data_IF_929308608703
#
_entry.id   IF_929308608703
#
_cell.length_a   1.000
_cell.length_b   1.000
_cell.length_c   1.000
_cell.angle_alpha   90.00
_cell.angle_beta   90.00
_cell.angle_gamma   90.00
#
_symmetry.space_group_name_H-M   'P 1'
#
loop_
_entity.id
_entity.type
_entity.pdbx_description
1 polymer ?
#
# COMPACT_ATOMS: atom_id res chain seq x y z
N UNK A 1 2.74 -80.53 43.65
CA UNK A 1 3.41 -79.73 42.61
C UNK A 1 3.47 -78.27 42.62
N UNK A 2 4.78 -77.88 43.25
CA UNK A 2 4.46 -76.02 43.09
C UNK A 2 4.41 -75.90 42.01
N UNK A 3 4.38 -74.67 41.94
CA UNK A 3 4.62 -73.53 40.40
C UNK A 3 5.96 -73.08 41.01
N UNK A 4 6.87 -73.05 40.31
CA UNK A 4 8.43 -72.39 40.50
C UNK A 4 7.82 -70.70 40.06
N UNK A 5 8.02 -69.78 40.78
CA UNK A 5 8.27 -68.45 40.66
C UNK A 5 9.21 -67.91 40.05
N UNK A 6 9.58 -67.33 38.70
CA UNK A 6 10.34 -66.70 37.49
C UNK A 6 10.62 -65.63 38.30
N UNK A 7 11.75 -65.22 38.73
CA UNK A 7 12.27 -63.77 39.18
C UNK A 7 13.07 -62.79 38.34
N UNK A 8 12.12 -62.09 37.57
CA UNK A 8 13.20 -61.23 36.48
C UNK A 8 14.07 -60.29 37.12
N UNK A 9 14.97 -59.83 37.03
CA UNK A 9 16.29 -58.96 37.84
C UNK A 9 15.27 -57.72 37.43
N UNK A 10 15.87 -56.61 38.38
CA UNK A 10 15.82 -55.12 38.15
C UNK A 10 16.72 -54.39 37.58
N UNK A 11 16.42 -54.53 36.38
CA UNK A 11 17.34 -53.72 35.81
C UNK A 11 17.45 -52.10 35.73
N UNK A 12 18.67 -51.43 35.95
CA UNK A 12 18.58 -50.24 36.38
C UNK A 12 17.93 -49.26 35.84
N UNK A 13 16.86 -47.97 35.76
CA UNK A 13 16.36 -47.26 35.17
C UNK A 13 17.29 -46.25 35.58
N UNK A 14 18.52 -46.12 36.21
CA UNK A 14 18.57 -44.55 36.58
C UNK A 14 20.42 -44.53 35.63
N UNK A 15 20.27 -44.65 34.60
CA UNK A 15 21.32 -44.65 33.48
C UNK A 15 20.97 -43.94 31.94
N UNK A 16 19.96 -43.84 31.99
CA UNK A 16 19.23 -43.32 30.36
C UNK A 16 18.60 -41.84 30.69
N UNK A 17 18.09 -41.29 32.06
CA UNK A 17 18.07 -39.93 31.94
C UNK A 17 19.16 -39.17 31.91
N UNK A 18 20.27 -39.14 32.17
CA UNK A 18 21.52 -38.10 32.28
C UNK A 18 22.33 -38.35 30.36
N UNK A 19 21.86 -39.51 29.93
CA UNK A 19 22.09 -39.57 28.30
C UNK A 19 21.20 -38.58 27.61
N UNK A 20 19.97 -38.53 27.93
CA UNK A 20 19.17 -38.00 27.10
C UNK A 20 18.97 -36.14 27.22
N UNK A 21 19.42 -35.74 28.63
CA UNK A 21 20.11 -34.78 29.17
C UNK A 21 21.36 -34.14 28.15
N UNK A 22 22.11 -34.95 28.07
CA UNK A 22 23.60 -34.82 27.46
C UNK A 22 23.24 -34.74 25.87
N UNK A 23 22.28 -35.20 25.61
CA UNK A 23 21.92 -35.04 24.29
C UNK A 23 21.36 -33.89 22.97
N UNK A 24 20.27 -33.75 24.33
CA UNK A 24 19.57 -32.30 23.86
C UNK A 24 20.79 -30.95 24.23
N UNK A 25 22.20 -30.56 24.99
CA UNK A 25 22.92 -30.14 24.93
C UNK A 25 23.95 -30.12 23.51
N UNK A 26 24.12 -31.20 22.90
CA UNK A 26 24.59 -31.55 21.49
C UNK A 26 23.99 -31.06 20.48
N UNK A 27 22.36 -30.79 20.22
CA UNK A 27 22.18 -30.25 18.96
C UNK A 27 22.65 -28.64 18.88
N UNK A 28 23.37 -28.73 17.99
CA UNK A 28 23.39 -27.17 17.42
C UNK A 28 22.47 -26.34 17.31
N UNK A 29 22.28 -25.42 18.23
CA UNK A 29 21.55 -24.64 17.90
C UNK A 29 22.05 -23.70 16.43
N UNK A 30 21.40 -24.03 15.60
CA UNK A 30 21.71 -23.57 14.15
C UNK A 30 20.63 -21.70 14.69
N UNK A 31 21.47 -21.16 14.69
CA UNK A 31 20.97 -20.01 14.92
C UNK A 31 20.57 -19.53 13.77
N UNK A 32 19.01 -19.36 13.58
CA UNK A 32 18.78 -19.24 12.47
C UNK A 32 19.36 -17.76 11.46
N UNK A 33 19.76 -17.95 10.65
CA UNK A 33 20.40 -16.60 9.62
C UNK A 33 19.82 -15.22 10.04
N UNK A 34 19.73 -13.94 10.81
CA UNK A 34 18.90 -13.18 10.94
C UNK A 34 18.44 -12.75 9.48
N UNK A 35 16.72 -12.70 9.88
CA UNK A 35 15.93 -12.03 8.04
C UNK A 35 16.39 -10.99 7.48
N UNK A 36 17.02 -11.04 6.03
CA UNK A 36 16.95 -9.73 5.51
C UNK A 36 16.16 -8.97 5.35
N UNK A 37 16.02 -7.85 5.63
CA UNK A 37 15.26 -6.79 4.64
C UNK A 37 15.65 -5.37 3.51
N UNK A 38 14.90 -5.90 2.88
CA UNK A 38 15.48 -4.36 1.90
C UNK A 38 14.04 -2.96 1.87
N UNK A 39 14.42 -2.01 1.45
CA UNK A 39 13.21 -0.91 1.75
C UNK A 39 13.79 -0.67 -0.22
N UNK A 40 12.80 0.10 -0.42
CA UNK A 40 13.19 0.46 -2.23
C UNK A 40 12.10 1.50 -1.97
N UNK A 41 12.74 2.79 -1.65
CA UNK A 41 12.18 3.98 -1.72
C UNK A 41 12.14 4.87 -2.79
N UNK A 42 10.94 4.93 -3.63
CA UNK A 42 10.81 5.67 -4.97
C UNK A 42 10.13 7.10 -4.32
N UNK A 43 11.44 8.13 -4.42
CA UNK A 43 11.26 9.46 -3.41
C UNK A 43 10.95 10.14 -4.98
N UNK A 44 10.07 10.40 -5.55
CA UNK A 44 9.47 11.63 -6.17
C UNK A 44 9.48 13.07 -5.61
N UNK A 45 10.27 14.02 -5.46
CA UNK A 45 10.38 15.15 -4.46
C UNK A 45 9.18 16.24 -5.10
N UNK A 46 8.74 16.09 -6.45
CA UNK A 46 8.26 16.98 -7.02
C UNK A 46 7.94 18.66 -6.25
N UNK A 47 7.61 19.34 -6.51
CA UNK A 47 6.84 20.75 -5.61
C UNK A 47 6.62 20.25 -4.32
N UNK A 48 6.62 19.52 -3.13
CA UNK A 48 6.55 19.33 -1.91
C UNK A 48 7.86 19.85 -1.45
N UNK A 49 8.98 18.80 -2.18
CA UNK A 49 10.37 19.30 -2.28
C UNK A 49 11.37 20.40 -2.26
N UNK A 50 10.86 20.83 -3.78
CA UNK A 50 10.47 22.19 -4.18
C UNK A 50 10.33 23.28 -3.41
N UNK A 51 8.96 23.30 -2.94
CA UNK A 51 8.33 24.97 -1.83
C UNK A 51 8.70 24.66 -0.63
N UNK A 52 8.89 23.05 -0.05
CA UNK A 52 8.42 22.78 1.73
C UNK A 52 9.89 21.88 1.76
N UNK A 53 10.70 21.51 1.13
CA UNK A 53 11.68 20.54 1.44
C UNK A 53 11.55 19.01 1.84
N UNK A 54 9.99 19.08 1.94
CA UNK A 54 9.50 17.82 2.55
C UNK A 54 9.90 16.34 2.51
N UNK A 55 10.50 16.22 1.49
CA UNK A 55 11.57 15.12 1.28
C UNK A 55 12.47 14.86 1.72
N UNK A 56 13.45 16.28 1.87
CA UNK A 56 14.42 16.23 2.78
C UNK A 56 14.20 15.96 4.31
N UNK A 57 13.07 16.06 4.74
CA UNK A 57 12.89 16.05 6.15
C UNK A 57 12.77 14.87 6.45
N UNK A 58 11.84 13.75 5.44
CA UNK A 58 11.80 12.44 5.85
C UNK A 58 13.01 11.68 5.67
N UNK A 59 13.72 12.51 4.87
CA UNK A 59 15.06 11.49 4.38
C UNK A 59 16.12 12.03 5.85
N UNK A 60 15.84 12.80 6.20
CA UNK A 60 16.23 13.44 7.70
C UNK A 60 15.78 12.84 8.96
N UNK A 61 14.67 12.42 8.95
CA UNK A 61 14.22 10.92 10.00
C UNK A 61 14.61 9.96 9.97
N UNK A 62 14.86 9.47 8.53
CA UNK A 62 15.63 8.35 8.06
C UNK A 62 16.85 7.66 8.86
N UNK A 63 17.27 9.02 8.80
CA UNK A 63 18.82 9.19 9.04
C UNK A 63 19.31 8.53 10.43
N UNK A 64 17.87 9.23 11.01
CA UNK A 64 18.15 9.42 12.75
C UNK A 64 17.64 7.78 13.04
N UNK A 65 17.64 6.85 12.43
CA UNK A 65 16.71 5.76 12.27
C UNK A 65 18.28 4.83 12.47
N UNK A 66 17.93 3.51 13.55
CA UNK A 66 18.93 2.79 13.64
C UNK A 66 18.77 1.24 13.19
N UNK A 67 19.27 1.44 12.41
CA UNK A 67 19.32 0.34 11.68
C UNK A 67 20.37 -1.05 11.50
N UNK A 68 20.31 -2.33 11.72
CA UNK A 68 21.31 -2.95 11.36
C UNK A 68 21.62 -3.51 10.15
N UNK A 69 22.73 -3.95 9.94
CA UNK A 69 23.69 -4.01 8.67
C UNK A 69 22.66 -5.34 7.63
N UNK A 70 21.73 -5.89 7.93
CA UNK A 70 21.20 -6.88 7.60
C UNK A 70 19.33 -6.53 7.10
N UNK A 71 19.44 -4.80 7.08
CA UNK A 71 18.56 -3.79 6.56
C UNK A 71 18.92 -2.96 5.58
N UNK A 72 18.46 -3.18 4.32
CA UNK A 72 18.99 -2.07 3.18
C UNK A 72 17.87 -1.03 2.86
N UNK A 73 18.05 0.05 2.75
CA UNK A 73 17.00 1.24 2.46
C UNK A 73 17.80 1.59 1.26
N UNK A 74 17.20 1.30 0.22
CA UNK A 74 17.71 2.08 -1.62
C UNK A 74 16.73 2.81 -1.88
N UNK A 75 17.09 3.92 -1.88
CA UNK A 75 16.32 5.30 -2.34
C UNK A 75 17.11 5.66 -3.59
N UNK A 76 15.45 5.99 -4.48
CA UNK A 76 15.91 6.76 -5.93
C UNK A 76 15.24 8.19 -5.76
N UNK A 77 15.70 9.21 -5.69
CA UNK A 77 15.49 11.03 -6.02
C UNK A 77 15.70 11.47 -7.18
N UNK A 78 14.74 11.95 -7.32
CA UNK A 78 13.95 13.03 -8.69
C UNK A 78 12.90 13.83 -8.57
N UNK A 79 12.22 14.50 -9.40
CA UNK A 79 10.97 15.08 -9.59
C UNK A 79 11.16 16.80 -9.69
N UNK A 80 12.15 16.50 -7.89
CA UNK A 80 12.34 18.31 -7.83
C UNK A 80 12.96 19.14 -8.85
N UNK A 81 12.38 20.37 -8.59
CA UNK A 81 13.01 21.64 -9.08
C UNK A 81 14.29 21.81 -8.61
N UNK A 82 14.33 21.56 -6.97
CA UNK A 82 14.96 22.14 -5.69
C UNK A 82 15.58 20.80 -4.94
N UNK A 83 16.49 20.60 -4.46
CA UNK A 83 16.61 20.04 -3.25
C UNK A 83 17.27 20.62 -2.05
N UNK A 84 16.50 20.45 -0.86
CA UNK A 84 16.82 21.11 0.31
C UNK A 84 17.84 20.66 1.07
N UNK A 85 18.29 19.13 0.69
CA UNK A 85 19.55 18.38 1.00
C UNK A 85 20.09 18.59 0.34
N UNK A 86 21.57 18.93 0.63
CA UNK A 86 22.86 18.77 0.15
C UNK A 86 22.97 17.72 -0.23
N UNK A 87 23.81 17.30 -1.10
CA UNK A 87 24.46 15.90 -1.87
C UNK A 87 23.50 15.68 -2.74
N UNK A 88 22.20 15.96 -2.88
CA UNK A 88 21.08 15.31 -3.59
C UNK A 88 20.85 16.50 -5.03
N UNK A 89 20.60 16.48 -6.05
CA UNK A 89 20.55 17.59 -7.25
C UNK A 89 19.26 16.83 -7.61
N UNK A 90 18.95 18.03 -8.60
CA UNK A 90 17.19 17.99 -8.95
C UNK A 90 17.87 17.57 -10.93
N UNK A 91 18.97 17.72 -11.15
CA UNK A 91 19.49 17.77 -12.73
C UNK A 91 19.93 16.53 -12.75
N UNK A 92 19.69 15.40 -12.10
CA UNK A 92 19.84 14.17 -12.51
C UNK A 92 18.94 13.24 -11.51
N UNK A 93 18.85 11.74 -11.87
CA UNK A 93 18.38 10.86 -11.20
C UNK A 93 19.32 10.66 -10.17
N UNK A 94 19.48 10.54 -8.55
CA UNK A 94 20.43 9.79 -7.77
C UNK A 94 20.31 8.52 -7.30
N UNK A 95 20.37 7.48 -7.25
CA UNK A 95 20.20 6.49 -6.43
C UNK A 95 21.36 6.37 -5.25
N UNK A 96 20.68 6.11 -3.96
CA UNK A 96 21.39 6.33 -2.66
C UNK A 96 20.81 4.87 -1.94
N UNK A 97 22.03 4.52 -1.16
CA UNK A 97 21.61 3.46 -0.09
C UNK A 97 22.26 4.18 1.43
N UNK A 98 21.04 4.07 2.10
CA UNK A 98 21.09 4.56 3.81
C UNK A 98 22.33 3.06 4.03
N UNK A 99 23.26 3.72 5.21
CA UNK A 99 24.18 3.07 5.49
C UNK A 99 24.61 4.06 7.39
N UNK A 100 24.62 3.32 8.05
CA UNK A 100 24.34 3.74 9.14
C UNK A 100 24.29 5.16 9.35
N UNK A 101 23.26 5.95 9.20
CA UNK A 101 22.87 7.08 9.20
C UNK A 101 23.76 8.08 8.21
N UNK A 102 23.99 7.52 7.21
CA UNK A 102 24.57 8.21 5.74
C UNK A 102 23.94 8.13 4.78
N UNK A 103 23.62 8.55 4.21
CA UNK A 103 23.48 8.32 2.39
C UNK A 103 24.65 8.35 1.40
N UNK A 104 24.35 6.78 1.10
CA UNK A 104 25.58 7.08 0.15
C UNK A 104 25.13 6.59 -1.14
N UNK A 105 25.79 7.67 -2.12
CA UNK A 105 25.54 7.68 -3.69
C UNK A 105 25.92 6.71 -4.39
N UNK A 106 25.28 5.90 -5.18
CA UNK A 106 25.46 4.30 -5.66
C UNK A 106 25.62 4.78 -7.20
N UNK A 107 24.46 5.86 -7.65
CA UNK A 107 24.53 5.30 -8.91
C UNK A 107 23.94 7.06 -9.54
N UNK A 108 24.35 8.27 -10.67
CA UNK A 108 24.11 9.17 -11.17
C UNK A 108 23.48 8.72 -12.59
N UNK A 109 22.29 8.81 -12.96
CA UNK A 109 21.61 8.72 -14.10
C UNK A 109 21.32 10.25 -14.98
N UNK A 110 21.49 10.52 -16.13
CA UNK A 110 20.57 11.47 -16.70
C UNK A 110 19.19 11.68 -15.82
N UNK A 111 18.29 13.12 -16.34
CA UNK A 111 17.48 13.67 -15.69
C UNK A 111 16.55 12.44 -16.58
N UNK A 112 15.57 12.15 -16.15
CA UNK A 112 13.99 11.60 -16.95
C UNK A 112 12.82 11.45 -15.51
N UNK A 113 11.63 11.59 -16.49
CA UNK A 113 10.26 11.88 -15.29
C UNK A 113 10.36 10.65 -14.78
N UNK A 114 10.14 11.02 -12.99
CA UNK A 114 9.70 9.93 -12.17
C UNK A 114 8.39 9.51 -12.53
N UNK A 115 7.77 10.07 -12.91
CA UNK A 115 6.52 9.45 -13.25
C UNK A 115 6.60 8.86 -14.50
N UNK A 116 7.53 8.72 -15.31
CA UNK A 116 7.31 7.96 -16.59
C UNK A 116 7.89 6.01 -16.19
N UNK A 117 7.07 5.18 -16.92
CA UNK A 117 7.51 3.94 -16.40
C UNK A 117 8.56 3.05 -16.85
N UNK A 118 9.73 3.89 -17.26
CA UNK A 118 11.01 3.24 -17.44
C UNK A 118 11.85 3.26 -16.91
N UNK A 119 11.65 5.03 -16.27
CA UNK A 119 12.19 5.27 -15.27
C UNK A 119 11.75 4.33 -13.67
N UNK A 120 10.40 3.76 -13.40
CA UNK A 120 10.30 2.72 -12.66
C UNK A 120 10.77 1.95 -12.57
N UNK A 121 10.88 1.24 -13.63
CA UNK A 121 11.31 -0.31 -14.27
C UNK A 121 12.68 -0.38 -14.15
N UNK A 122 13.39 0.90 -14.38
CA UNK A 122 14.86 0.87 -14.20
C UNK A 122 15.34 0.86 -12.88
N UNK A 123 14.80 1.19 -11.84
CA UNK A 123 14.85 1.19 -10.58
C UNK A 123 14.82 -0.11 -10.01
N UNK A 124 13.44 -0.90 -10.17
CA UNK A 124 12.98 -2.04 -9.67
C UNK A 124 14.02 -3.25 -10.19
N UNK A 125 14.46 -3.25 -11.17
CA UNK A 125 15.47 -3.95 -12.24
C UNK A 125 16.76 -3.67 -11.00
N UNK A 126 17.41 -2.18 -10.74
CA UNK A 126 18.54 -2.21 -9.98
C UNK A 126 18.06 -2.82 -8.59
N UNK A 127 17.23 -2.27 -8.10
CA UNK A 127 16.95 -2.96 -6.88
C UNK A 127 17.08 -4.41 -6.74
N UNK A 128 16.23 -5.35 -7.34
CA UNK A 128 16.23 -6.45 -7.73
C UNK A 128 17.43 -7.27 -7.99
N UNK A 129 18.59 -6.55 -8.75
CA UNK A 129 19.69 -7.02 -9.32
C UNK A 129 20.97 -6.67 -8.08
N UNK A 130 20.92 -6.15 -7.37
CA UNK A 130 21.83 -5.56 -6.33
C UNK A 130 21.37 -5.73 -5.01
N UNK A 131 19.95 -5.76 -4.71
CA UNK A 131 19.30 -5.23 -2.99
C UNK A 131 19.00 -6.38 -3.00
N UNK A 132 18.52 -7.04 -3.23
CA UNK A 132 17.53 -8.83 -3.36
C UNK A 132 17.73 -8.79 -2.03
N UNK A 133 16.59 -9.24 -1.02
CA UNK A 133 16.58 -10.04 0.39
C UNK A 133 15.09 -10.61 0.68
N UNK A 134 15.46 -11.73 1.26
CA UNK A 134 13.95 -12.45 2.33
C UNK A 134 13.19 -11.32 1.96
N UNK A 135 13.08 -10.64 2.81
CA UNK A 135 11.93 -9.67 2.75
C UNK A 135 11.70 -8.16 2.12
N UNK A 136 11.13 -7.71 1.17
CA UNK A 136 11.31 -6.50 0.56
C UNK A 136 9.97 -6.15 0.60
N UNK A 137 10.33 -4.21 1.04
CA UNK A 137 9.18 -3.13 0.77
C UNK A 137 9.64 -2.46 0.08
N UNK A 138 8.50 -1.81 -0.96
CA UNK A 138 8.12 -0.79 -1.75
C UNK A 138 7.85 0.04 -1.36
N UNK A 139 8.09 1.92 -1.86
CA UNK A 139 7.32 2.94 -0.84
C UNK A 139 7.47 3.83 -2.13
N UNK A 140 6.16 4.60 -2.58
CA UNK A 140 6.10 5.38 -3.20
C UNK A 140 6.15 6.97 -2.73
N UNK A 141 6.66 7.91 -2.96
CA UNK A 141 6.70 8.95 -2.09
C UNK A 141 6.35 10.02 -2.93
N UNK A 142 5.33 11.02 -2.81
CA UNK A 142 5.21 12.37 -3.90
C UNK A 142 3.45 12.65 -3.45
N UNK A 143 2.74 13.02 -4.12
CA UNK A 143 1.21 13.44 -4.77
C UNK A 143 0.89 12.43 -5.30
N UNK A 144 -0.63 11.81 -4.80
CA UNK A 144 -0.80 11.08 -4.87
C UNK A 144 -2.31 11.53 -5.99
N UNK A 145 -3.19 11.02 -6.90
CA UNK A 145 -3.76 11.15 -7.19
C UNK A 145 -5.40 9.98 -7.73
N UNK A 146 -5.08 8.95 -6.53
CA UNK A 146 -6.34 7.70 -6.70
C UNK A 146 -5.92 6.94 -7.98
N UNK A 147 -7.14 6.69 -8.49
CA UNK A 147 -7.97 5.72 -9.17
C UNK A 147 -7.50 6.66 -11.18
N UNK A 148 -7.39 7.95 -10.89
CA UNK A 148 -6.76 8.72 -12.20
C UNK A 148 -5.50 9.57 -12.32
N UNK A 149 -5.27 9.77 -11.32
CA UNK A 149 -4.18 11.07 -11.12
C UNK A 149 -2.68 10.22 -10.84
N UNK A 150 -3.09 8.70 -10.35
CA UNK A 150 -1.79 7.95 -9.93
C UNK A 150 -0.99 8.30 -9.17
N UNK A 151 0.41 8.49 -9.13
CA UNK A 151 1.64 8.67 -8.44
C UNK A 151 2.52 9.25 -8.96
N UNK A 152 3.48 10.03 -8.02
CA UNK A 152 5.14 10.23 -8.30
C UNK A 152 4.84 11.33 -9.75
N UNK A 153 4.37 12.49 -9.28
CA UNK A 153 4.11 14.17 -10.25
C UNK A 153 5.41 14.95 -10.43
N UNK A 154 6.00 14.43 -11.31
CA UNK A 154 7.78 15.04 -11.65
C UNK A 154 7.44 16.60 -12.68
N UNK A 155 7.32 17.30 -11.30
CA UNK A 155 7.45 18.89 -11.79
C UNK A 155 8.55 19.49 -13.16
N UNK A 156 9.46 18.33 -13.04
CA UNK A 156 10.37 19.18 -14.13
C UNK A 156 9.77 18.33 -15.13
N UNK A 157 9.12 17.45 -15.42
CA UNK A 157 8.37 17.12 -16.74
C UNK A 157 6.76 17.30 -16.88
N UNK A 158 6.35 18.34 -16.43
CA UNK A 158 4.78 19.16 -16.23
C UNK A 158 3.80 18.08 -14.91
N UNK A 159 4.51 17.77 -14.59
CA UNK A 159 3.92 17.10 -13.18
C UNK A 159 3.35 15.39 -13.90
N UNK A 160 4.10 15.10 -15.34
CA UNK A 160 4.27 14.10 -15.42
C UNK A 160 4.38 12.89 -14.23
N UNK A 161 3.08 12.00 -14.17
CA UNK A 161 2.91 10.86 -13.13
C UNK A 161 2.47 9.57 -13.24
N UNK A 162 3.03 8.76 -12.90
CA UNK A 162 2.90 7.37 -13.08
C UNK A 162 0.94 6.70 -12.75
N UNK A 163 0.51 6.13 -13.83
CA UNK A 163 -0.76 5.65 -14.03
C UNK A 163 -0.97 4.31 -13.55
N UNK A 164 -1.57 3.74 -13.05
CA UNK A 164 -1.88 2.81 -12.27
C UNK A 164 -1.80 1.54 -13.32
N UNK A 165 -1.54 1.56 -14.32
CA UNK A 165 -1.51 0.85 -15.63
C UNK A 165 0.11 1.06 -15.72
N UNK A 166 1.23 2.01 -15.75
CA UNK A 166 2.05 2.19 -16.15
C UNK A 166 3.20 1.19 -14.64
N UNK A 167 2.43 1.73 -13.21
CA UNK A 167 3.07 0.62 -12.35
C UNK A 167 2.86 -0.99 -12.54
N UNK A 168 1.77 -1.24 -12.83
CA UNK A 168 1.18 -2.15 -13.16
C UNK A 168 2.70 -3.27 -14.13
N UNK A 169 2.61 -2.38 -15.21
CA UNK A 169 3.33 -2.56 -16.34
C UNK A 169 4.89 -2.78 -15.95
N UNK A 170 5.11 -1.83 -15.03
CA UNK A 170 6.77 -1.80 -14.59
C UNK A 170 6.85 -3.30 -13.34
N UNK A 171 5.97 -3.66 -12.59
CA UNK A 171 6.06 -4.50 -11.57
C UNK A 171 6.10 -5.72 -12.85
N UNK A 172 5.47 -5.60 -13.95
CA UNK A 172 5.42 -7.30 -14.40
C UNK A 172 6.43 -7.52 -15.56
N UNK A 173 7.22 -6.31 -15.95
CA UNK A 173 8.06 -6.40 -16.72
C UNK A 173 9.71 -6.78 -15.74
N UNK A 174 9.49 -6.76 -14.42
CA UNK A 174 10.56 -6.99 -13.65
C UNK A 174 10.69 -8.39 -12.75
N UNK A 175 9.24 -8.27 -12.47
CA UNK A 175 8.52 -9.54 -11.51
C UNK A 175 7.40 -10.31 -11.72
N UNK A 176 7.97 -11.99 -11.70
CA UNK A 176 6.52 -12.54 -11.80
C UNK A 176 5.63 -12.14 -10.59
N UNK A 177 4.36 -12.34 -11.06
CA UNK A 177 3.02 -11.90 -10.11
C UNK A 177 3.02 -13.57 -9.21
N UNK A 178 2.63 -13.62 -8.07
CA UNK A 178 2.22 -14.71 -7.53
C UNK A 178 1.36 -14.22 -6.33
N UNK A 179 0.02 -14.58 -6.38
CA UNK A 179 -0.79 -15.05 -5.23
C UNK A 179 -0.30 -15.79 -3.96
N UNK A 180 0.60 -16.77 -3.92
CA UNK A 180 1.04 -17.42 -3.27
C UNK A 180 2.67 -16.94 -2.21
N UNK A 181 3.49 -16.43 -3.41
CA UNK A 181 5.04 -16.01 -2.96
C UNK A 181 4.77 -14.44 -3.81
N UNK A 182 4.29 -13.70 -3.32
CA UNK A 182 4.41 -12.20 -4.02
C UNK A 182 5.98 -12.06 -3.79
N UNK A 183 6.48 -11.23 -4.64
CA UNK A 183 7.99 -10.65 -4.92
C UNK A 183 8.32 -9.73 -3.60
N UNK A 184 6.77 -8.65 -2.92
CA UNK A 184 7.23 -7.51 -1.73
C UNK A 184 6.35 -8.19 -0.99
N UNK A 185 6.73 -7.56 0.51
CA UNK A 185 5.78 -7.83 1.81
C UNK A 185 4.63 -7.04 1.81
N UNK A 186 5.57 -5.64 1.69
CA UNK A 186 4.48 -4.19 1.20
C UNK A 186 4.81 -3.59 0.07
N UNK A 187 3.99 -3.28 -0.54
CA UNK A 187 3.60 -1.85 -1.33
C UNK A 187 3.06 -0.81 -0.95
N UNK A 188 3.87 0.26 -0.44
CA UNK A 188 3.22 1.49 0.58
C UNK A 188 3.18 2.66 -0.32
N UNK A 189 2.48 3.74 -0.25
CA UNK A 189 2.00 4.63 -0.57
C UNK A 189 1.93 5.61 0.08
N UNK A 190 3.03 6.30 0.57
CA UNK A 190 2.80 7.52 1.34
C UNK A 190 2.42 8.45 0.73
N UNK A 191 1.20 9.01 -0.04
CA UNK A 191 1.06 9.73 -0.78
C UNK A 191 -0.67 9.56 -0.82
N UNK A 192 -1.39 11.03 -1.18
CA UNK A 192 -2.77 11.31 -0.92
C UNK A 192 -3.70 10.05 -2.24
N UNK A 193 -4.62 9.23 -1.45
CA UNK A 193 -5.76 8.96 -2.06
C UNK A 193 -5.47 7.77 -2.27
N UNK A 194 -4.53 7.25 -2.12
CA UNK A 194 -3.79 6.21 -3.23
C UNK A 194 -4.59 5.09 -2.46
N UNK A 195 -4.94 4.71 -1.18
CA UNK A 195 -6.16 3.56 -1.02
C UNK A 195 -7.39 3.33 -2.20
N UNK A 196 -7.50 3.07 -3.28
CA UNK A 196 -8.56 2.59 -4.23
C UNK A 196 -7.94 1.23 -4.15
N UNK A 197 -9.62 0.44 -4.71
CA UNK A 197 -9.49 -0.62 -5.02
C UNK A 197 -8.92 -0.98 -6.30
N UNK A 198 -8.91 0.05 -7.38
CA UNK A 198 -8.15 0.33 -8.58
C UNK A 198 -6.35 -0.11 -8.30
N UNK A 199 -6.29 0.45 -7.50
CA UNK A 199 -4.69 0.75 -7.28
C UNK A 199 -3.98 -0.50 -6.23
N UNK A 200 -4.87 -0.97 -5.27
CA UNK A 200 -5.01 -2.67 -4.92
C UNK A 200 -5.09 -3.83 -5.94
N UNK A 201 -5.68 -3.56 -6.75
CA UNK A 201 -5.62 -4.07 -8.57
C UNK A 201 -4.64 -4.73 -9.24
N UNK A 202 -4.05 -3.30 -9.63
CA UNK A 202 -3.05 -2.82 -10.00
C UNK A 202 -1.85 -3.58 -9.35
N UNK A 203 -1.38 -3.60 -7.92
CA UNK A 203 -0.34 -4.27 -7.12
C UNK A 203 -0.57 -5.21 -6.92
N UNK A 204 -1.88 -6.47 -6.91
CA UNK A 204 -2.52 -7.58 -6.51
C UNK A 204 -1.49 -8.91 -7.26
N UNK A 205 -1.11 -9.37 -6.53
CA UNK A 205 0.01 -10.71 -6.57
C UNK A 205 1.52 -10.00 -6.72
N UNK A 206 1.78 -8.66 -6.94
CA UNK A 206 3.42 -8.06 -6.69
C UNK A 206 3.67 -8.04 -5.03
N UNK A 207 2.70 -7.79 -4.25
CA UNK A 207 2.89 -7.23 -2.75
C UNK A 207 1.87 -8.52 -1.88
N UNK A 208 1.71 -8.96 -1.16
CA UNK A 208 1.62 -9.47 0.43
C UNK A 208 0.21 -8.11 0.79
N UNK A 209 0.94 -6.97 1.12
CA UNK A 209 0.11 -6.17 1.53
C UNK A 209 0.12 -4.70 1.32
N UNK A 210 -0.85 -4.30 0.84
CA UNK A 210 -0.67 -2.54 0.58
C UNK A 210 -1.09 -1.21 1.79
N UNK A 211 -0.03 -0.72 1.97
CA UNK A 211 -0.24 0.79 2.86
C UNK A 211 -0.79 1.72 2.24
N UNK A 212 -1.68 2.68 1.96
CA UNK A 212 -2.27 4.04 1.42
C UNK A 212 -3.02 4.69 1.94
N UNK A 213 -3.16 5.60 1.73
CA UNK A 213 -4.29 6.24 2.34
C UNK A 213 -5.66 6.60 1.73
N UNK A 214 -6.76 6.79 2.30
CA UNK A 214 -7.95 7.33 1.26
C UNK A 214 -8.15 8.71 1.11
N UNK A 215 -7.56 9.22 1.58
CA UNK A 215 -7.37 10.72 1.86
C UNK A 215 -6.35 11.53 1.80
N UNK A 216 -6.44 12.84 1.45
CA UNK A 216 -5.18 13.79 1.60
C UNK A 216 -4.18 13.03 2.93
N UNK A 217 -2.83 12.85 2.89
CA UNK A 217 -2.13 12.96 3.82
C UNK A 217 -1.72 13.93 4.23
N UNK A 218 -1.67 14.41 5.57
CA UNK A 218 -0.90 15.59 5.80
C UNK A 218 1.08 15.54 5.47
N UNK A 219 1.09 16.88 5.22
CA UNK A 219 2.46 17.16 4.74
C UNK A 219 3.80 16.50 5.98
N UNK A 220 3.12 16.26 7.06
CA UNK A 220 4.17 15.29 7.97
C UNK A 220 4.61 13.95 7.13
N UNK A 221 3.80 13.62 6.26
CA UNK A 221 4.03 12.24 5.98
C UNK A 221 4.10 11.04 6.75
N UNK A 222 4.72 9.78 6.16
CA UNK A 222 4.99 8.56 7.28
C UNK A 222 6.06 8.99 8.49
N UNK A 223 6.19 8.77 9.14
CA UNK A 223 7.27 8.56 10.59
C UNK A 223 8.77 7.81 9.71
N UNK A 224 9.66 8.18 9.01
CA UNK A 224 10.52 7.54 8.48
C UNK A 224 11.51 7.29 10.08
N UNK A 225 11.82 7.82 10.83
CA UNK A 225 12.21 7.46 11.95
C UNK A 225 11.88 5.94 13.00
N UNK A 226 10.65 6.15 13.19
CA UNK A 226 9.73 5.16 14.35
C UNK A 226 9.33 4.17 13.87
N UNK A 227 9.04 3.82 12.28
CA UNK A 227 8.56 2.58 11.93
C UNK A 227 9.95 2.15 11.03
N UNK A 228 11.13 2.30 11.00
CA UNK A 228 12.70 1.61 10.59
C UNK A 228 13.29 1.18 11.71
N UNK A 229 12.97 2.05 12.72
CA UNK A 229 13.13 1.52 14.06
C UNK A 229 13.23 0.55 14.76
N UNK A 230 11.41 0.48 14.79
CA UNK A 230 10.36 -0.85 15.48
C UNK A 230 11.05 -1.91 14.39
N UNK A 231 11.41 -1.92 13.40
CA UNK A 231 11.90 -3.26 12.43
C UNK A 231 13.17 -3.37 12.43
N UNK A 232 14.16 -2.51 12.66
CA UNK A 232 15.51 -2.49 13.13
C UNK A 232 15.58 -3.01 14.34
N UNK A 233 14.91 -3.20 15.38
CA UNK A 233 14.48 -3.65 16.70
C UNK A 233 14.49 -4.93 16.56
N UNK A 234 13.43 -4.95 15.74
CA UNK A 234 13.16 -6.78 15.23
C UNK A 234 12.83 -7.18 14.20
N UNK A 235 13.78 -7.97 12.99
CA UNK A 235 14.22 -8.19 12.08
C UNK A 235 12.71 -9.42 11.67
N UNK A 236 12.29 -10.09 12.67
CA UNK A 236 11.28 -11.72 12.48
C UNK A 236 9.93 -10.74 12.80
N UNK A 237 9.93 -9.53 12.59
CA UNK A 237 8.20 -8.70 12.68
C UNK A 237 7.71 -9.73 11.23
N UNK A 238 6.43 -10.04 11.56
CA UNK A 238 5.75 -10.13 10.36
C UNK A 238 5.86 -9.52 9.48
N UNK A 239 4.84 -9.36 8.36
CA UNK A 239 4.77 -8.26 7.25
C UNK A 239 3.49 -7.50 7.50
N UNK A 240 2.40 -8.09 8.39
CA UNK A 240 1.15 -7.43 8.86
C UNK A 240 1.64 -6.85 10.02
N UNK A 241 2.77 -7.21 10.92
CA UNK A 241 2.54 -6.70 12.16
C UNK A 241 3.65 -5.08 11.80
N UNK A 242 4.72 -5.55 10.76
CA UNK A 242 5.34 -3.63 10.18
C UNK A 242 4.45 -3.08 9.49
N UNK A 243 3.14 -3.28 8.67
CA UNK A 243 2.38 -2.61 8.30
C UNK A 243 1.72 -2.18 9.13
N UNK A 244 0.79 -1.96 10.49
CA UNK A 244 0.46 -1.66 11.76
C UNK A 244 0.97 -1.49 12.18
N UNK A 245 2.42 -1.14 11.83
CA UNK A 245 3.05 -0.23 13.08
C UNK A 245 3.73 0.82 12.21
N UNK A 246 3.78 0.60 10.95
CA UNK A 246 3.73 1.87 10.15
C UNK A 246 2.11 2.86 10.26
N UNK A 247 1.18 2.02 10.09
CA UNK A 247 -0.33 2.88 10.47
C UNK A 247 -0.30 3.68 11.42
N UNK A 248 0.22 2.69 12.64
CA UNK A 248 -0.06 3.39 14.24
C UNK A 248 1.27 4.75 14.53
N UNK A 249 2.15 4.17 13.43
CA UNK A 249 3.55 5.81 14.00
C UNK A 249 2.95 6.58 13.11
N UNK A 250 1.95 6.79 11.92
CA UNK A 250 1.81 7.35 10.66
C UNK A 250 0.97 8.17 12.05
N UNK A 251 -0.35 7.51 12.01
CA UNK A 251 -1.40 8.10 12.98
C UNK A 251 -0.67 8.86 14.17
N UNK A 252 0.14 8.57 14.74
CA UNK A 252 0.95 8.95 15.94
C UNK A 252 1.28 10.35 15.61
N UNK A 253 2.49 10.49 14.18
CA UNK A 253 3.02 11.48 14.09
C UNK A 253 2.06 12.76 13.22
N UNK A 254 0.57 12.22 12.87
CA UNK A 254 0.17 13.58 12.44
C UNK A 254 -0.45 13.86 14.02
N UNK A 255 -0.47 13.47 14.91
CA UNK A 255 -1.55 14.17 16.61
C UNK A 255 0.05 14.82 17.01
N UNK A 256 1.10 14.72 16.98
CA UNK A 256 2.23 15.25 17.09
C UNK A 256 2.22 16.58 16.77
N UNK A 257 2.54 16.66 14.88
CA UNK A 257 2.24 17.40 14.37
C UNK A 257 0.74 18.05 14.00
N UNK A 258 0.05 18.02 14.79
CA UNK A 258 -1.68 18.69 15.20
C UNK A 258 -2.12 18.45 13.69
N UNK A 259 -1.91 17.37 13.12
CA UNK A 259 -2.56 17.25 11.66
C UNK A 259 -3.72 15.96 11.30
N UNK A 260 -3.47 15.08 12.43
CA UNK A 260 -4.33 13.87 12.39
C UNK A 260 -6.07 14.18 12.10
N UNK A 261 -6.61 15.10 12.19
CA UNK A 261 -8.11 15.63 12.04
C UNK A 261 -8.81 14.91 10.83
N UNK A 262 -8.17 14.57 9.79
CA UNK A 262 -8.36 13.82 8.53
C UNK A 262 -7.84 12.53 8.19
N UNK A 263 -6.73 12.71 9.17
CA UNK A 263 -5.64 11.52 8.34
C UNK A 263 -6.41 10.10 8.66
N UNK A 264 -6.07 9.61 7.33
CA UNK A 264 -6.51 7.98 7.17
C UNK A 264 -5.02 6.97 6.95
N UNK A 265 -5.24 5.74 7.54
CA UNK A 265 -3.98 4.98 6.68
C UNK A 265 -4.60 3.58 7.02
N UNK A 266 -4.54 2.83 5.84
CA UNK A 266 -5.06 1.49 6.04
C UNK A 266 -4.37 0.03 5.34
N UNK A 267 -3.91 -0.72 6.34
CA UNK A 267 -3.50 -2.29 5.46
C UNK A 267 -4.21 -3.12 5.10
N UNK A 268 -3.83 -3.28 3.76
CA UNK A 268 -5.00 -3.74 2.66
C UNK A 268 -4.13 -5.50 2.51
N UNK A 269 -4.76 -6.47 2.44
CA UNK A 269 -4.24 -7.56 2.56
C UNK A 269 -4.50 -7.99 0.97
N UNK A 270 -3.83 -7.55 -0.32
CA UNK A 270 -3.78 -8.03 -1.41
C UNK A 270 -4.29 -9.26 -2.29
N UNK A 271 -4.58 -10.44 -1.28
CA UNK A 271 -4.69 -11.67 -1.85
C UNK A 271 -6.38 -11.94 -1.74
N UNK A 272 -6.51 -11.08 -0.78
CA UNK A 272 -8.20 -10.81 -0.63
C UNK A 272 -9.06 -9.78 -1.87
N UNK A 273 -8.11 -8.86 -2.48
CA UNK A 273 -8.56 -8.22 -3.79
C UNK A 273 -9.30 -8.17 -4.68
N UNK A 274 -8.90 -9.98 -4.87
CA UNK A 274 -9.88 -11.03 -6.44
C UNK A 274 -11.36 -11.14 -5.59
N UNK A 275 -11.67 -11.65 -4.81
CA UNK A 275 -12.80 -11.85 -4.31
C UNK A 275 -13.63 -10.30 -3.84
N UNK A 276 -13.03 -9.24 -3.30
CA UNK A 276 -13.72 -7.88 -3.14
C UNK A 276 -13.90 -7.56 -4.67
N UNK A 277 -13.26 -7.39 -6.24
CA UNK A 277 -13.48 -7.17 -7.11
C UNK A 277 -14.74 -7.76 -7.67
N UNK A 278 -14.90 -9.75 -7.69
CA UNK A 278 -15.75 -9.88 -7.92
C UNK A 278 -17.43 -10.00 -7.21
N UNK A 279 -17.10 -9.68 -5.88
CA UNK A 279 -18.36 -9.27 -4.98
C UNK A 279 -18.83 -7.47 -5.58
N UNK A 280 -17.95 -6.75 -5.33
CA UNK A 280 -17.94 -5.58 -6.00
C UNK A 280 -18.83 -5.77 -7.81
N UNK A 281 -18.20 -6.44 -8.66
CA UNK A 281 -18.90 -6.21 -9.64
C UNK A 281 -20.28 -6.98 -9.47
N UNK A 282 -20.02 -8.12 -8.97
CA UNK A 282 -22.00 -8.64 -8.94
C UNK A 282 -22.82 -7.51 -8.26
N UNK A 283 -22.69 -6.98 -7.17
CA UNK A 283 -23.18 -6.40 -6.64
C UNK A 283 -23.69 -5.06 -7.74
N UNK A 284 -22.62 -4.72 -8.42
CA UNK A 284 -22.64 -3.76 -9.53
C UNK A 284 -23.66 -4.23 -10.53
N UNK A 285 -23.88 -5.36 -11.17
CA UNK A 285 -24.09 -6.17 -12.27
C UNK A 285 -25.58 -6.03 -11.53
N UNK A 286 -26.68 -6.48 -10.57
CA UNK A 286 -27.70 -6.14 -9.77
C UNK A 286 -28.13 -4.79 -9.63
N UNK A 287 -27.26 -3.80 -9.55
CA UNK A 287 -27.49 -2.62 -9.75
C UNK A 287 -28.02 -2.27 -11.08
N UNK A 288 -27.20 -2.61 -12.06
CA UNK A 288 -27.74 -2.03 -13.57
C UNK A 288 -29.26 -2.75 -13.59
N UNK A 289 -29.27 -4.05 -13.46
CA UNK A 289 -30.23 -4.53 -13.85
C UNK A 289 -31.28 -4.07 -12.97
N UNK A 290 -31.69 -3.84 -11.71
CA UNK A 290 -32.78 -2.74 -11.03
C UNK A 290 -32.74 -1.87 -11.81
N UNK A 291 -31.74 -0.96 -12.34
CA UNK A 291 -31.84 0.65 -13.04
C UNK A 291 -32.13 0.35 -13.97
N UNK A 292 -32.17 -0.79 -15.12
CA UNK A 292 -32.97 -0.97 -16.43
C UNK A 292 -34.32 -1.24 -16.38
N UNK A 293 -34.99 -1.62 -15.09
CA UNK A 293 -36.59 -2.26 -14.34
C UNK A 293 -37.39 -0.97 -14.15
N UNK A 294 -36.07 -0.26 -13.32
CA UNK A 294 -36.69 0.74 -13.19
C UNK A 294 -35.68 2.22 -12.65
N UNK A 295 -36.31 3.08 -13.48
CA UNK A 295 -35.19 4.26 -13.81
C UNK A 295 -35.12 5.60 -12.43
N UNK A 296 -36.00 5.15 -11.83
CA UNK A 296 -36.05 5.64 -10.14
C UNK A 296 -34.57 5.34 -9.26
N UNK A 297 -34.01 4.49 -9.96
CA UNK A 297 -32.91 3.70 -9.16
C UNK A 297 -31.55 4.83 -9.33
N UNK A 298 -31.92 4.81 -10.72
CA UNK A 298 -30.10 6.01 -10.95
C UNK A 298 -30.24 7.12 -10.08
N UNK A 299 -31.58 7.60 -9.89
CA UNK A 299 -31.78 8.41 -8.92
C UNK A 299 -31.60 8.53 -8.02
N UNK A 300 -31.62 7.15 -7.04
CA UNK A 300 -31.35 6.36 -5.98
C UNK A 300 -29.82 6.63 -5.47
N UNK A 301 -29.06 5.89 -6.64
CA UNK A 301 -28.18 5.59 -6.51
C UNK A 301 -27.25 6.83 -6.54
N UNK A 302 -27.18 7.59 -7.23
CA UNK A 302 -26.45 9.11 -7.33
C UNK A 302 -26.46 9.59 -5.77
N UNK A 303 -28.04 9.67 -4.83
CA UNK A 303 -28.14 10.22 -4.16
C UNK A 303 -27.26 9.63 -2.74
N UNK A 304 -26.98 8.09 -2.63
CA UNK A 304 -26.53 7.43 -2.10
C UNK A 304 -24.96 7.77 -1.66
N UNK A 305 -24.93 7.35 -3.16
CA UNK A 305 -22.84 7.90 -3.89
C UNK A 305 -22.51 9.16 -3.06
N UNK A 306 -23.54 10.22 -2.85
CA UNK A 306 -23.21 11.38 -3.07
C UNK A 306 -23.41 11.89 -1.58
N UNK A 307 -23.82 11.25 -0.79
CA UNK A 307 -24.15 11.15 0.81
C UNK A 307 -23.32 10.13 1.42
N UNK A 308 -22.38 9.54 0.64
CA UNK A 308 -21.44 8.08 1.19
C UNK A 308 -20.42 9.20 1.86
N UNK A 309 -19.18 8.69 2.87
CA UNK A 309 -17.80 9.17 2.90
C UNK A 309 -17.13 9.31 1.52
N UNK A 310 -16.73 10.46 1.18
CA UNK A 310 -15.86 10.78 0.37
C UNK A 310 -14.56 11.81 0.51
N UNK A 311 -13.66 11.88 -0.20
CA UNK A 311 -12.67 12.04 0.18
C UNK A 311 -12.24 13.54 -1.81
N UNK A 312 -11.60 14.55 -1.13
CA UNK A 312 -11.24 15.43 -1.74
C UNK A 312 -12.63 15.50 -2.68
N UNK A 313 -14.01 16.41 -2.85
CA UNK A 313 -15.33 16.29 -3.71
C UNK A 313 -16.06 17.68 -3.20
N UNK A 314 -15.32 18.94 -3.19
CA UNK A 314 -15.85 19.93 -3.45
C UNK A 314 -15.34 20.97 -3.90
N UNK A 315 -16.31 22.00 -4.89
CA UNK A 315 -15.41 23.08 -5.45
C UNK A 315 -14.33 23.85 -5.56
N UNK A 316 -13.90 23.58 -4.01
CA UNK A 316 -12.87 25.28 -2.89
C UNK A 316 -11.70 23.87 -3.37
N UNK A 317 -12.07 22.54 -3.09
CA UNK A 317 -10.94 21.34 -2.93
C UNK A 317 -10.35 21.05 -4.16
N UNK A 318 -11.45 20.88 -5.37
CA UNK A 318 -11.51 20.21 -6.37
C UNK A 318 -12.11 19.27 -6.52
N UNK A 319 -11.88 17.85 -7.32
CA UNK A 319 -12.97 16.68 -7.17
C UNK A 319 -12.04 15.51 -7.90
N UNK A 320 -11.82 14.43 -6.72
CA UNK A 320 -10.86 13.67 -6.53
C UNK A 320 -11.74 12.54 -7.77
N UNK A 321 -13.04 12.65 -7.20
CA UNK A 321 -13.94 11.54 -7.68
C UNK A 321 -13.99 10.05 -7.30
N UNK A 322 -13.17 10.18 -5.81
CA UNK A 322 -13.01 9.11 -4.86
C UNK A 322 -13.74 9.08 -3.86
N UNK A 323 -14.45 7.98 -3.85
CA UNK A 323 -16.32 7.62 -2.60
C UNK A 323 -15.39 6.26 -1.60
N UNK A 324 -15.80 6.64 -0.52
CA UNK A 324 -15.50 5.21 0.44
C UNK A 324 -16.52 4.37 -0.07
N UNK A 325 -16.04 3.08 -0.80
CA UNK A 325 -16.28 2.14 -0.83
C UNK A 325 -17.80 1.19 -0.13
N UNK A 326 -17.41 1.12 1.47
CA UNK A 326 -17.94 0.70 2.41
C UNK A 326 -18.69 1.15 2.73
N UNK A 327 -18.93 2.59 2.63
CA UNK A 327 -20.15 3.74 3.13
C UNK A 327 -21.02 3.54 1.84
N UNK A 328 -20.51 3.69 0.68
CA UNK A 328 -21.65 3.51 -0.62
C UNK A 328 -22.23 2.65 -0.55
N UNK A 329 -21.67 1.40 -0.10
CA UNK A 329 -22.57 0.14 -0.41
C UNK A 329 -22.99 -0.18 1.24
N UNK A 330 -22.78 0.10 2.03
CA UNK A 330 -23.99 0.25 3.61
C UNK A 330 -25.41 0.80 2.97
N UNK A 331 -25.27 2.16 2.02
CA UNK A 331 -26.33 2.90 1.48
C UNK A 331 -26.67 2.09 0.62
N UNK A 332 -26.68 1.21 0.16
CA UNK A 332 -27.32 0.51 -0.73
C UNK A 332 -28.24 -0.36 -0.43
N UNK A 333 -27.61 -0.75 0.93
CA UNK A 333 -28.10 -2.04 1.63
C UNK A 333 -29.43 -2.60 1.55
N UNK A 334 -30.83 -1.45 2.05
CA UNK A 334 -31.94 -1.46 2.05
C UNK A 334 -32.46 -1.87 0.49
N UNK A 335 -31.87 -1.35 -0.76
CA UNK A 335 -32.18 -1.94 -1.64
C UNK A 335 -31.54 -3.04 -2.35
N UNK A 336 -30.51 -3.51 -2.29
CA UNK A 336 -29.69 -5.15 -2.38
C UNK A 336 -29.18 -5.55 -1.10
N UNK A 337 -29.48 -6.20 -0.26
CA UNK A 337 -29.15 -6.89 0.78
C UNK A 337 -28.22 -7.57 1.16
N UNK A 338 -28.73 -8.77 0.01
CA UNK A 338 -27.50 -9.70 0.11
C UNK A 338 -26.69 -9.41 -0.72
N UNK A 339 -26.37 -8.80 -1.62
CA UNK A 339 -24.51 -8.45 -3.04
C UNK A 339 -24.34 -7.31 -1.67
N UNK A 340 -24.89 -6.72 -1.09
CA UNK A 340 -24.27 -5.82 -0.09
C UNK A 340 -23.46 -6.10 0.79
N UNK A 341 -24.32 -7.17 1.69
CA UNK A 341 -22.88 -7.74 2.70
C UNK A 341 -22.49 -8.53 2.58
N UNK A 342 -22.55 -9.35 1.12
CA UNK A 342 -21.37 -10.01 0.79
C UNK A 342 -20.21 -9.24 0.10
N UNK A 343 -20.63 -7.95 -0.60
CA UNK A 343 -19.14 -7.03 -0.75
C UNK A 343 -18.66 -6.46 0.47
N UNK A 344 -19.42 -6.26 1.39
CA UNK A 344 -19.24 -5.42 3.05
C UNK A 344 -18.11 -7.01 3.86
N UNK A 345 -18.39 -8.03 3.68
CA UNK A 345 -17.65 -8.94 4.39
C UNK A 345 -16.52 -9.31 3.32
N UNK A 346 -16.64 -9.10 2.39
CA UNK A 346 -15.45 -9.36 1.31
C UNK A 346 -14.36 -8.39 1.73
N UNK A 347 -15.09 -7.18 1.56
CA UNK A 347 -13.96 -5.99 2.08
C UNK A 347 -13.49 -5.78 3.30
N UNK A 348 -13.76 -6.20 4.81
CA UNK A 348 -13.78 -6.65 5.46
C UNK A 348 -13.20 -7.64 5.66
N UNK A 349 -12.64 -8.69 5.15
CA UNK A 349 -11.72 -9.95 5.00
C UNK A 349 -10.16 -8.83 4.55
N UNK A 350 -10.43 -8.39 3.49
CA UNK A 350 -9.50 -7.53 2.88
C UNK A 350 -8.93 -6.13 3.84
N UNK A 351 -9.20 -5.95 4.63
CA UNK A 351 -8.88 -4.57 5.53
C UNK A 351 -8.45 -4.74 6.31
N UNK A 352 -7.10 -5.36 6.51
CA UNK A 352 -6.98 -5.61 7.97
C UNK A 352 -6.28 -5.51 8.63
N UNK A 353 -6.40 -3.98 8.82
CA UNK A 353 -6.30 -3.13 9.57
C UNK A 353 -6.33 -1.27 9.00
N UNK A 354 -7.01 -0.58 9.71
CA UNK A 354 -7.05 0.85 9.15
C UNK A 354 -6.91 1.65 10.61
N UNK A 355 -6.23 2.76 10.22
CA UNK A 355 -6.55 4.03 11.59
C UNK A 355 -6.80 5.18 10.83
N UNK A 356 -7.56 6.01 11.47
CA UNK A 356 -7.66 7.63 10.55
C UNK A 356 -7.93 8.72 12.02
N UNK A 357 -8.55 9.85 11.79
CA UNK A 357 -8.29 10.72 12.80
C UNK A 357 -10.00 11.00 13.04
N UNK A 358 -10.21 12.10 13.98
CA UNK A 358 -11.42 11.66 14.38
C UNK A 358 -12.23 12.61 13.36
N UNK A 359 -12.38 13.08 11.74
CA UNK A 359 -13.53 13.30 11.08
C UNK A 359 -13.33 12.73 10.14
N UNK A 360 -12.69 11.37 10.07
CA UNK A 360 -13.61 10.72 9.22
C UNK A 360 -14.20 9.20 9.47
N UNK A 361 -14.10 8.60 8.62
CA UNK A 361 -14.60 7.02 9.35
C UNK A 361 -14.70 5.74 8.07
N UNK A 362 -13.32 5.61 7.39
CA UNK A 362 -13.32 5.49 6.48
C UNK A 362 -13.22 3.71 6.67
N UNK A 363 -13.33 2.99 5.34
CA UNK A 363 -14.16 1.78 5.36
C UNK A 363 -12.79 1.02 5.03
N UNK A 364 -11.24 1.39 4.11
CA UNK A 364 -10.23 1.58 4.24
C UNK A 364 -9.72 1.64 2.42
N UNK A 365 -10.70 1.32 1.30
CA UNK A 365 -10.73 1.48 0.33
C UNK A 365 -11.99 1.86 0.06
N UNK A 366 -11.64 3.35 -1.22
CA UNK A 366 -12.46 4.03 -2.10
C UNK A 366 -12.71 3.51 -3.79
N UNK A 367 -13.31 3.73 -4.19
CA UNK A 367 -13.44 4.03 -5.67
C UNK A 367 -13.81 5.12 -6.58
N UNK A 368 -14.29 4.79 -7.61
CA UNK A 368 -14.39 5.92 -8.24
C UNK A 368 -15.71 6.48 -8.30
N UNK A 369 -16.32 7.73 -8.43
CA UNK A 369 -17.98 7.98 -8.43
C UNK A 369 -17.27 9.33 -9.20
N UNK A 370 -18.20 10.21 -10.16
CA UNK A 370 -17.51 11.58 -10.80
C UNK A 370 -18.23 12.43 -10.32
N UNK A 371 -18.24 12.51 -9.25
CA UNK A 371 -18.92 13.97 -8.13
C UNK A 371 -18.81 15.21 -8.72
N UNK A 372 -17.35 15.49 -9.59
CA UNK A 372 -17.55 16.60 -10.59
C UNK A 372 -18.76 16.82 -11.44
N UNK A 373 -19.05 15.83 -12.21
CA UNK A 373 -20.52 15.01 -12.91
C UNK A 373 -19.68 15.34 -14.48
N UNK A 374 -18.69 15.49 -14.66
CA UNK A 374 -17.24 15.41 -15.65
C UNK A 374 -17.12 14.19 -16.45
N UNK A 375 -17.58 14.10 -17.49
CA UNK A 375 -17.14 13.03 -18.69
C UNK A 375 -15.48 12.68 -18.81
N UNK A 376 -14.41 13.87 -18.29
CA UNK A 376 -13.29 13.38 -18.07
C UNK A 376 -12.81 12.12 -17.34
N UNK A 377 -12.75 12.19 -16.39
CA UNK A 377 -12.26 11.45 -15.47
C UNK A 377 -13.03 9.88 -15.47
N UNK A 378 -14.48 9.93 -15.93
CA UNK A 378 -14.24 8.84 -16.22
C UNK A 378 -14.48 8.05 -17.62
N UNK A 379 -14.07 9.26 -18.66
CA UNK A 379 -13.06 8.32 -20.35
C UNK A 379 -11.64 7.85 -19.43
N UNK A 380 -10.93 8.67 -18.60
CA UNK A 380 -9.96 8.34 -18.37
C UNK A 380 -9.84 6.42 -17.28
N UNK A 381 -10.94 6.38 -16.83
CA UNK A 381 -10.69 5.22 -16.42
C UNK A 381 -11.51 4.03 -17.19
N UNK A 382 -12.41 4.75 -17.98
CA UNK A 382 -12.62 3.67 -19.21
C UNK A 382 -11.41 3.14 -20.09
N UNK A 383 -10.26 4.01 -20.72
CA UNK A 383 -9.15 3.89 -21.56
C UNK A 383 -8.25 3.73 -20.41
N UNK A 384 -8.28 3.30 -19.16
CA UNK A 384 -7.08 2.60 -18.16
C UNK A 384 -7.82 1.07 -18.48
N UNK A 385 -8.33 0.88 -18.35
CA UNK A 385 -9.39 -0.24 -18.60
C UNK A 385 -9.87 -0.87 -17.62
N UNK A 386 -9.93 -0.14 -16.61
CA UNK A 386 -10.42 -0.77 -14.48
C UNK A 386 -12.30 -0.23 -15.47
N UNK A 387 -12.64 -1.43 -15.88
CA UNK A 387 -13.75 -1.41 -15.95
C UNK A 387 -14.57 -2.12 -14.73
N UNK A 388 -15.32 -1.25 -13.70
CA UNK A 388 -16.16 -2.00 -13.07
C UNK A 388 -17.74 -1.92 -13.46
N UNK A 389 -18.56 -2.76 -12.52
CA UNK A 389 -19.69 -2.39 -12.66
C UNK A 389 -20.31 -1.18 -12.59
N UNK A 390 -19.79 -0.71 -11.22
CA UNK A 390 -20.45 0.73 -10.74
C UNK A 390 -20.02 1.78 -11.83
N UNK A 391 -18.82 1.40 -12.59
CA UNK A 391 -18.32 2.74 -13.59
C UNK A 391 -19.35 2.77 -14.42
N UNK A 392 -19.78 1.68 -15.45
CA UNK A 392 -20.92 1.35 -16.37
C UNK A 392 -22.29 1.95 -15.80
N UNK A 393 -22.69 1.94 -14.53
CA UNK A 393 -23.93 1.98 -13.48
C UNK A 393 -23.90 3.74 -13.65
N UNK A 394 -22.34 5.12 -13.42
CA UNK A 394 -22.35 5.62 -13.09
C UNK A 394 -22.40 6.65 -14.68
N UNK A 395 -22.09 5.75 -15.67
CA UNK A 395 -21.81 6.17 -16.86
C UNK A 395 -23.31 6.65 -17.38
N UNK A 396 -24.12 5.38 -17.42
CA UNK A 396 -25.42 5.36 -17.45
C UNK A 396 -26.60 6.48 -16.94
N UNK A 397 -26.35 6.47 -15.77
CA UNK A 397 -26.71 7.18 -14.57
C UNK A 397 -27.11 8.94 -14.98
N UNK A 398 -25.57 9.07 -15.78
CA UNK A 398 -25.07 10.41 -16.28
C UNK A 398 -25.03 11.02 -17.62
N UNK A 399 -25.61 9.90 -18.65
CA UNK A 399 -25.59 10.31 -19.41
C UNK A 399 -24.42 10.09 -20.73
N UNK A 400 -23.34 9.21 -20.01
CA UNK A 400 -22.21 9.44 -20.53
C UNK A 400 -22.26 7.82 -21.34
N UNK A 401 -22.75 7.22 -21.12
CA UNK A 401 -23.23 5.89 -21.79
C UNK A 401 -24.42 5.76 -22.22
N UNK A 402 -25.04 5.12 -23.30
CA UNK A 402 -26.11 4.92 -24.08
C UNK A 402 -26.78 3.56 -23.89
#
# INVERSE_FOLDING_TARGET
MPLKTVRYPKRCAACILPLLLLISLLCPYHARAAETWAVYWYLCGSNLETEDGAASADLAELLKARLPDNIKVVIQTGGAGQWHRPGISSKHIGRYVYHKGKLEQVAKLPQASMGDEKTLTSFLAFCKENYSADHQVFIFWDHGGGSIGGVANDENFNFDALTLKEINNSFKKVYTASAERPPFEIIGFDACLMATLDTASAISGFARYMVASQEVEPANGWHYTAWPNALGANTALSPEALGRIICDTYLEGCKEAQTAGNATLSLIDLAKIPFVNLAYNALGLEAVSLAMDDDSFYAAYGRQAKAAENYVNSRSEGYSNMVDLGSMVRRLKTTLPEFSQHFLDSLGDAVVYSVHGPYRSPSGLSGYYPFDGGKSGFSSMMQAGNITTFLVLSGLQLGFLD
#
